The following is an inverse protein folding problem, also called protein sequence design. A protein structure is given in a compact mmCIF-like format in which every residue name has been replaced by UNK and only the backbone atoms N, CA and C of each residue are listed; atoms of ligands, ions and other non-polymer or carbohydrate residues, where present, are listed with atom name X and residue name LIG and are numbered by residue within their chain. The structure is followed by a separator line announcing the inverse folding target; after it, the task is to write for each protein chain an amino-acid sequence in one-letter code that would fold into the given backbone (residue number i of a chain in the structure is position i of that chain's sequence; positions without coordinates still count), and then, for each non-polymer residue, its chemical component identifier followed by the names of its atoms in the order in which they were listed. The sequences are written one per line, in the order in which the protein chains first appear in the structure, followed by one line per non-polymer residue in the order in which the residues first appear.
data_IF_730766731528
#
_entry.id   IF_730766731528
#
_cell.length_a   1.000
_cell.length_b   1.000
_cell.length_c   1.000
_cell.angle_alpha   90.00
_cell.angle_beta   90.00
_cell.angle_gamma   90.00
#
_symmetry.space_group_name_H-M   'P 1'
#
loop_
_entity.id
_entity.type
_entity.pdbx_description
1 polymer ?
#
# COMPACT_ATOMS: atom_id res chain seq x y z
N UNK A 1 -13.15 -39.13 -78.83
CA UNK A 1 -14.38 -38.40 -79.07
C UNK A 1 -15.08 -38.42 -77.94
N UNK A 2 -15.34 -38.06 -77.02
CA UNK A 2 -15.07 -38.73 -75.73
C UNK A 2 -16.85 -38.96 -75.08
N UNK A 3 -16.80 -39.84 -74.40
CA UNK A 3 -18.12 -40.60 -74.18
C UNK A 3 -18.93 -39.76 -73.18
N UNK A 4 -18.89 -38.85 -72.53
CA UNK A 4 -19.40 -37.73 -71.97
C UNK A 4 -20.24 -36.91 -72.61
N UNK A 5 -19.68 -36.41 -73.65
CA UNK A 5 -20.13 -35.56 -74.89
C UNK A 5 -21.99 -36.29 -75.23
N UNK A 6 -22.01 -38.01 -75.26
CA UNK A 6 -23.06 -38.34 -75.61
C UNK A 6 -23.97 -38.37 -74.49
N UNK A 7 -23.75 -38.36 -73.19
CA UNK A 7 -24.51 -39.06 -71.93
C UNK A 7 -25.00 -37.10 -71.95
N UNK A 8 -24.65 -36.11 -72.53
CA UNK A 8 -25.38 -34.90 -71.95
C UNK A 8 -25.94 -34.80 -73.03
N UNK A 9 -26.82 -35.11 -73.95
CA UNK A 9 -27.54 -34.97 -74.85
C UNK A 9 -28.88 -35.82 -74.68
N UNK A 10 -28.73 -37.21 -73.88
CA UNK A 10 -29.63 -37.82 -73.56
C UNK A 10 -30.24 -37.53 -72.68
N UNK A 11 -29.80 -36.66 -71.43
CA UNK A 11 -30.39 -36.02 -70.31
C UNK A 11 -31.21 -34.73 -70.29
N UNK A 12 -30.81 -34.17 -71.55
CA UNK A 12 -31.95 -32.81 -71.64
C UNK A 12 -33.45 -32.87 -72.68
N UNK A 13 -33.35 -34.72 -72.98
CA UNK A 13 -34.20 -35.12 -73.84
C UNK A 13 -35.38 -36.21 -72.45
N UNK A 14 -34.89 -35.80 -71.60
CA UNK A 14 -35.72 -36.59 -70.06
C UNK A 14 -35.42 -38.14 -70.23
N UNK A 15 -35.08 -39.27 -71.75
CA UNK A 15 -34.91 -40.04 -71.77
C UNK A 15 -34.10 -41.50 -70.67
N UNK A 16 -33.89 -40.62 -69.65
CA UNK A 16 -32.87 -41.74 -68.47
C UNK A 16 -33.15 -41.07 -67.42
N UNK A 17 -33.33 -41.81 -66.64
CA UNK A 17 -33.73 -41.15 -65.00
C UNK A 17 -32.54 -42.01 -64.01
N UNK A 18 -32.49 -41.42 -63.20
CA UNK A 18 -31.16 -42.28 -62.33
C UNK A 18 -31.79 -42.91 -60.94
N UNK A 19 -31.56 -44.09 -60.49
CA UNK A 19 -31.98 -44.94 -59.71
C UNK A 19 -31.60 -44.52 -57.83
N UNK A 20 -31.36 -43.07 -57.93
CA UNK A 20 -30.78 -42.76 -56.77
C UNK A 20 -31.67 -41.45 -56.21
N UNK A 21 -32.94 -41.39 -56.54
CA UNK A 21 -33.64 -40.03 -56.14
C UNK A 21 -35.00 -40.39 -54.77
N UNK A 22 -34.81 -41.62 -54.52
CA UNK A 22 -36.02 -41.98 -53.74
C UNK A 22 -35.01 -42.31 -52.22
N UNK A 23 -33.85 -41.97 -52.18
CA UNK A 23 -33.46 -42.52 -50.13
C UNK A 23 -33.48 -41.13 -49.89
N UNK A 24 -33.87 -40.79 -49.31
CA UNK A 24 -33.99 -39.35 -47.98
C UNK A 24 -33.00 -39.77 -47.07
N UNK A 25 -32.09 -38.96 -46.79
CA UNK A 25 -30.72 -39.29 -45.90
C UNK A 25 -32.00 -38.67 -44.51
N UNK A 26 -32.04 -39.82 -43.26
CA UNK A 26 -32.66 -39.63 -42.18
C UNK A 26 -31.72 -38.26 -41.21
N UNK A 27 -32.23 -37.42 -41.07
CA UNK A 27 -31.63 -36.48 -40.31
C UNK A 27 -30.48 -36.63 -39.19
N UNK A 28 -29.69 -35.72 -39.08
CA UNK A 28 -28.38 -36.05 -38.21
C UNK A 28 -28.76 -35.28 -37.41
N UNK A 29 -29.25 -36.01 -36.25
CA UNK A 29 -29.36 -35.36 -34.54
C UNK A 29 -28.01 -35.11 -34.61
N UNK A 30 -27.85 -34.17 -33.60
CA UNK A 30 -26.43 -33.47 -32.70
C UNK A 30 -26.85 -33.97 -31.80
N UNK A 31 -28.13 -34.55 -31.12
CA UNK A 31 -28.25 -35.03 -29.37
C UNK A 31 -28.22 -35.98 -29.04
N UNK A 32 -26.51 -36.47 -28.93
CA UNK A 32 -25.92 -37.39 -28.23
C UNK A 32 -26.33 -37.90 -26.61
N UNK A 33 -27.48 -38.91 -26.30
CA UNK A 33 -27.30 -39.72 -25.10
C UNK A 33 -27.83 -38.24 -23.67
N UNK A 34 -29.18 -38.78 -23.25
CA UNK A 34 -29.76 -38.87 -21.98
C UNK A 34 -29.51 -37.09 -21.83
N UNK A 35 -30.72 -36.24 -21.67
CA UNK A 35 -30.47 -34.82 -20.41
C UNK A 35 -29.63 -35.41 -19.24
N UNK A 36 -28.99 -34.90 -18.43
CA UNK A 36 -28.51 -34.98 -17.33
C UNK A 36 -29.49 -34.38 -16.74
N UNK A 37 -30.52 -34.44 -16.09
CA UNK A 37 -31.63 -34.18 -15.09
C UNK A 37 -30.12 -33.80 -14.04
N UNK A 38 -29.57 -32.34 -14.00
CA UNK A 38 -28.99 -31.51 -12.83
C UNK A 38 -30.71 -31.72 -11.74
N UNK A 39 -30.17 -32.85 -11.08
CA UNK A 39 -30.77 -32.40 -9.45
C UNK A 39 -30.92 -30.73 -8.76
N UNK A 40 -32.29 -30.80 -9.24
CA UNK A 40 -32.66 -29.34 -8.47
C UNK A 40 -31.44 -29.49 -7.07
N UNK A 41 -30.62 -28.91 -7.15
CA UNK A 41 -30.08 -28.47 -6.05
C UNK A 41 -31.09 -28.18 -4.77
N UNK A 42 -30.96 -28.77 -3.66
CA UNK A 42 -32.17 -28.81 -2.35
C UNK A 42 -31.69 -27.60 -1.78
N UNK A 43 -31.60 -26.18 -2.82
CA UNK A 43 -30.83 -25.30 -1.78
C UNK A 43 -31.96 -24.83 -0.55
N UNK A 44 -32.47 -24.72 0.34
CA UNK A 44 -32.86 -24.08 1.04
C UNK A 44 -33.25 -22.81 0.49
N UNK A 45 -34.12 -22.08 1.06
CA UNK A 45 -34.00 -21.18 0.61
C UNK A 45 -33.58 -20.00 2.33
N UNK A 46 -32.54 -19.98 2.25
CA UNK A 46 -32.30 -19.21 3.47
C UNK A 46 -33.04 -18.18 3.42
N UNK A 47 -33.71 -17.71 4.59
CA UNK A 47 -35.08 -16.73 4.91
C UNK A 47 -34.17 -15.59 4.64
N UNK A 48 -34.25 -14.63 3.93
CA UNK A 48 -33.39 -13.22 4.18
C UNK A 48 -33.63 -12.17 5.24
N UNK A 49 -34.16 -12.54 6.65
CA UNK A 49 -34.25 -12.78 7.67
C UNK A 49 -32.26 -12.97 8.70
N UNK A 50 -31.30 -13.74 7.39
CA UNK A 50 -29.95 -13.78 7.58
C UNK A 50 -29.21 -12.77 6.94
N UNK A 51 -29.57 -11.52 7.20
CA UNK A 51 -28.07 -10.29 6.64
C UNK A 51 -27.34 -11.18 7.02
N UNK A 52 -26.14 -11.32 5.74
CA UNK A 52 -24.97 -11.94 6.40
C UNK A 52 -24.28 -10.47 6.50
N UNK A 53 -24.65 -10.01 8.16
CA UNK A 53 -23.63 -8.84 9.12
C UNK A 53 -22.48 -9.06 8.58
N UNK A 54 -22.35 -7.95 7.67
CA UNK A 54 -20.55 -7.88 7.42
C UNK A 54 -20.39 -7.51 8.65
N UNK A 55 -18.92 -8.57 8.21
CA UNK A 55 -18.08 -9.08 9.57
C UNK A 55 -17.57 -7.47 9.97
N UNK A 56 -17.72 -7.19 11.00
CA UNK A 56 -17.01 -6.07 11.23
C UNK A 56 -15.38 -5.95 11.32
N UNK A 57 -14.90 -5.35 9.91
CA UNK A 57 -13.72 -5.01 10.00
C UNK A 57 -12.95 -3.74 10.48
N UNK A 58 -12.22 -3.61 11.56
CA UNK A 58 -12.04 -2.67 12.50
C UNK A 58 -10.71 -1.56 11.21
N UNK A 59 -10.58 -2.39 10.32
CA UNK A 59 -9.38 -1.85 9.40
C UNK A 59 -9.69 -1.61 8.29
N UNK A 60 -11.40 -1.43 8.07
CA UNK A 60 -12.15 -1.36 6.66
C UNK A 60 -11.65 0.33 6.22
N UNK A 61 -11.67 1.27 6.83
CA UNK A 61 -11.84 2.52 6.42
C UNK A 61 -10.71 3.77 7.77
N UNK A 62 -9.52 4.22 6.91
CA UNK A 62 -9.03 4.70 7.61
C UNK A 62 -7.89 5.26 7.39
N UNK A 63 -7.05 6.73 8.21
CA UNK A 63 -5.94 6.68 7.71
C UNK A 63 -4.69 6.16 8.71
N UNK A 64 -4.04 5.16 8.51
CA UNK A 64 -3.29 4.71 9.65
C UNK A 64 -1.53 4.89 9.38
N UNK A 65 -0.64 5.57 10.78
CA UNK A 65 0.30 6.01 10.80
C UNK A 65 1.34 4.09 10.70
N UNK A 66 2.27 4.47 10.37
CA UNK A 66 2.99 2.95 10.79
C UNK A 66 4.66 3.26 11.30
N UNK A 67 5.03 3.05 12.02
CA UNK A 67 6.08 3.75 12.55
C UNK A 67 7.34 1.95 13.32
N UNK A 68 8.52 2.47 12.67
CA UNK A 68 9.54 1.18 13.03
C UNK A 68 10.75 1.42 13.65
N UNK A 69 11.28 1.16 14.58
CA UNK A 69 12.52 1.55 15.40
C UNK A 69 13.67 0.82 15.08
N UNK A 70 13.77 0.26 14.46
CA UNK A 70 14.69 -1.08 14.23
C UNK A 70 15.64 -0.28 13.45
N UNK A 71 17.19 0.04 13.88
CA UNK A 71 17.92 0.77 13.12
C UNK A 71 18.16 2.28 13.32
N UNK A 72 17.72 2.72 11.85
CA UNK A 72 17.62 4.29 11.74
C UNK A 72 15.99 4.34 12.02
N UNK A 73 14.90 2.93 12.17
CA UNK A 73 13.72 3.34 11.98
C UNK A 73 13.37 3.73 10.57
N UNK A 74 11.70 3.69 10.38
CA UNK A 74 11.04 4.75 9.15
C UNK A 74 9.45 4.58 9.34
N UNK A 75 9.25 5.56 9.01
CA UNK A 75 8.19 5.99 8.66
C UNK A 75 7.29 5.74 8.07
N UNK A 76 6.03 5.84 7.63
CA UNK A 76 4.97 5.46 6.29
C UNK A 76 3.17 5.53 6.77
N UNK A 77 2.61 5.67 5.98
CA UNK A 77 1.18 5.66 5.81
C UNK A 77 0.37 4.80 4.97
N UNK A 78 -0.51 4.25 5.83
CA UNK A 78 -1.66 3.67 4.70
C UNK A 78 -3.31 4.12 4.61
N UNK A 79 -3.92 3.98 4.01
CA UNK A 79 -4.91 4.17 3.72
C UNK A 79 -5.92 3.57 3.08
N UNK A 80 -6.65 2.98 4.22
CA UNK A 80 -8.25 2.23 3.74
C UNK A 80 -8.96 3.02 3.22
N UNK A 81 -9.87 2.29 2.09
CA UNK A 81 -11.50 3.07 1.95
C UNK A 81 -11.66 2.05 1.52
N UNK A 82 -13.06 1.33 1.92
CA UNK A 82 -13.83 0.36 1.63
C UNK A 82 -13.20 -0.96 1.40
N UNK A 83 -12.40 -1.25 2.29
CA UNK A 83 -11.23 -2.54 2.20
C UNK A 83 -9.94 -2.42 1.15
N UNK A 84 -9.97 -1.28 0.50
CA UNK A 84 -9.20 -1.10 -0.55
C UNK A 84 -8.14 -0.55 0.68
N UNK A 85 -7.02 -0.83 0.80
CA UNK A 85 -5.81 -0.76 1.29
C UNK A 85 -4.77 -0.11 -0.03
N UNK A 86 -4.43 1.37 0.38
CA UNK A 86 -3.29 1.90 -0.34
C UNK A 86 -2.23 2.36 0.35
N UNK A 87 -0.45 1.80 0.42
CA UNK A 87 0.34 1.92 1.03
C UNK A 87 1.56 3.24 0.55
N UNK A 88 2.09 4.21 0.85
CA UNK A 88 2.25 5.37 1.00
C UNK A 88 3.61 5.25 1.24
N UNK A 89 4.53 4.87 0.64
CA UNK A 89 6.01 4.91 1.83
C UNK A 89 7.16 5.21 1.15
N UNK A 90 7.78 6.41 1.75
CA UNK A 90 8.81 7.22 1.10
C UNK A 90 10.14 7.36 1.79
N UNK A 91 11.23 7.01 1.20
CA UNK A 91 12.70 6.99 1.36
C UNK A 91 13.57 6.70 0.13
N UNK A 92 14.54 6.35 0.84
CA UNK A 92 16.19 6.48 -0.16
C UNK A 92 15.56 4.74 -0.71
N UNK A 93 14.87 4.34 -1.30
CA UNK A 93 14.82 2.91 -1.95
C UNK A 93 15.71 3.02 -3.49
N UNK A 94 16.46 3.54 -3.88
CA UNK A 94 17.18 4.10 -4.56
C UNK A 94 18.77 4.51 -4.41
N UNK A 95 19.35 6.10 -4.98
CA UNK A 95 20.78 5.89 -4.81
C UNK A 95 20.58 6.63 -3.67
N UNK A 96 22.05 6.61 -3.03
CA UNK A 96 21.84 6.66 -1.70
C UNK A 96 23.68 7.71 -1.65
N UNK A 97 23.77 9.05 -1.15
CA UNK A 97 24.66 9.51 -1.01
C UNK A 97 25.12 10.52 -0.16
N UNK A 98 26.02 10.61 0.15
CA UNK A 98 26.30 11.64 1.27
C UNK A 98 27.18 10.69 2.50
N UNK A 99 27.62 11.07 3.86
CA UNK A 99 28.05 10.94 4.53
C UNK A 99 27.21 9.40 5.22
N UNK A 100 27.66 7.95 5.24
CA UNK A 100 27.07 7.23 5.55
C UNK A 100 25.38 6.83 4.80
N UNK A 101 25.05 7.65 3.87
CA UNK A 101 23.71 7.34 2.88
C UNK A 101 22.91 7.97 3.36
N UNK A 102 23.04 9.73 4.21
CA UNK A 102 22.12 10.46 4.89
C UNK A 102 21.21 11.33 3.64
N UNK A 103 21.81 11.44 2.77
CA UNK A 103 21.39 11.95 1.78
C UNK A 103 20.60 10.67 0.05
N UNK A 104 19.95 11.20 -0.42
CA UNK A 104 19.49 10.06 -1.40
C UNK A 104 18.10 10.63 -2.17
N UNK A 105 17.73 9.69 -3.58
CA UNK A 105 16.30 9.81 -3.91
C UNK A 105 15.04 9.61 -3.24
N UNK A 106 14.68 10.94 -3.22
CA UNK A 106 13.50 11.02 -2.16
C UNK A 106 12.14 10.28 -3.25
N UNK A 107 11.76 8.81 -3.04
CA UNK A 107 11.13 7.83 -3.73
C UNK A 107 9.89 7.89 -2.76
N UNK A 108 8.85 8.11 -3.69
CA UNK A 108 7.43 7.93 -2.80
C UNK A 108 7.05 6.02 -3.48
N UNK A 109 7.01 5.23 -3.05
CA UNK A 109 6.11 3.86 -3.23
C UNK A 109 4.86 4.06 -2.93
N UNK A 110 4.14 4.08 -3.99
CA UNK A 110 2.29 3.89 -4.34
C UNK A 110 2.13 2.03 -4.05
N UNK A 111 1.90 1.43 -2.66
CA UNK A 111 1.92 -0.04 -3.00
C UNK A 111 0.18 -0.16 -2.71
N UNK A 112 -0.54 -1.01 -4.02
CA UNK A 112 -1.82 -1.67 -3.57
C UNK A 112 -1.71 -3.10 -3.86
N UNK A 113 -3.15 -3.38 -3.50
CA UNK A 113 -2.98 -5.16 -3.60
C UNK A 113 -1.87 -6.13 -2.84
N UNK A 114 -1.31 -6.66 -3.80
CA UNK A 114 -0.19 -8.12 -3.02
C UNK A 114 0.83 -7.55 -2.58
N UNK A 115 1.48 -6.29 -3.12
CA UNK A 115 2.79 -5.61 -2.96
C UNK A 115 2.32 -4.31 -1.71
N UNK A 116 1.09 -4.04 -1.37
CA UNK A 116 0.51 -3.77 0.08
C UNK A 116 0.62 -4.73 1.35
N UNK A 117 0.39 -5.81 0.75
CA UNK A 117 0.11 -6.66 1.79
C UNK A 117 1.53 -7.73 2.05
N UNK A 118 2.08 -8.30 1.22
CA UNK A 118 3.43 -8.27 1.89
C UNK A 118 4.57 -7.07 2.42
N UNK A 119 4.23 -5.89 2.00
CA UNK A 119 4.75 -4.95 2.90
C UNK A 119 4.54 -4.94 4.09
N UNK A 120 3.01 -4.87 4.64
CA UNK A 120 2.44 -4.85 5.66
C UNK A 120 3.42 -6.52 6.73
N UNK A 121 3.13 -7.58 5.48
CA UNK A 121 4.09 -8.76 6.69
C UNK A 121 5.53 -8.54 7.16
N UNK A 122 5.75 -7.38 6.23
CA UNK A 122 7.60 -8.02 6.49
C UNK A 122 7.18 -6.62 7.32
N UNK A 123 6.99 -5.35 7.43
CA UNK A 123 7.00 -4.36 8.15
C UNK A 123 6.37 -4.88 9.76
N UNK A 124 5.81 -5.51 9.86
CA UNK A 124 4.65 -6.19 11.69
C UNK A 124 5.56 -7.50 12.16
N UNK A 125 6.48 -7.77 10.97
CA UNK A 125 7.06 -9.59 11.35
C UNK A 125 8.77 -9.42 11.40
N UNK A 126 9.16 -8.94 10.53
CA UNK A 126 10.56 -8.36 10.36
C UNK A 126 10.84 -7.29 11.07
N UNK A 127 10.22 -5.96 10.93
CA UNK A 127 10.75 -4.65 11.15
C UNK A 127 10.05 -4.56 12.69
N UNK A 128 9.19 -5.16 13.00
CA UNK A 128 8.28 -4.82 14.22
C UNK A 128 7.69 -3.86 14.57
N UNK A 129 7.38 -3.24 13.30
CA UNK A 129 6.39 -1.34 13.11
C UNK A 129 4.92 -2.01 13.41
N UNK A 130 4.73 -0.69 14.64
CA UNK A 130 3.73 -0.48 15.11
C UNK A 130 2.19 0.24 13.90
N UNK A 131 0.91 -0.30 14.22
CA UNK A 131 0.44 0.90 13.34
C UNK A 131 -0.73 1.41 14.27
N UNK A 132 -0.91 2.70 13.96
CA UNK A 132 -1.83 3.39 14.58
C UNK A 132 -3.15 4.55 13.67
N UNK A 133 -4.00 3.98 14.11
CA UNK A 133 -5.44 4.84 13.42
C UNK A 133 -5.56 6.00 13.73
N UNK A 134 -5.30 7.08 12.64
CA UNK A 134 -6.15 8.73 13.28
C UNK A 134 -6.99 8.97 12.72
N UNK A 135 -8.09 8.92 13.91
CA UNK A 135 -9.46 8.58 13.95
C UNK A 135 -9.88 10.34 12.92
N UNK A 136 -9.49 11.12 13.57
CA UNK A 136 -9.60 12.22 12.73
C UNK A 136 -8.95 12.52 11.49
N UNK A 137 -8.60 11.92 11.26
CA UNK A 137 -7.98 12.49 9.47
C UNK A 137 -9.03 11.82 8.37
N UNK A 138 -9.04 12.70 7.82
CA UNK A 138 -9.99 12.12 5.93
C UNK A 138 -9.02 11.41 5.12
N UNK A 139 -9.72 10.04 5.14
CA UNK A 139 -8.98 8.65 4.39
C UNK A 139 -8.71 9.51 2.68
N UNK A 140 -9.64 10.31 2.18
CA UNK A 140 -9.74 10.27 0.43
C UNK A 140 -9.17 11.54 0.46
N UNK A 141 -9.04 12.68 1.54
CA UNK A 141 -7.92 13.81 1.73
C UNK A 141 -6.83 13.25 1.56
N UNK A 142 -6.14 12.41 2.78
CA UNK A 142 -4.87 11.76 2.56
C UNK A 142 -4.74 11.07 1.46
N UNK A 143 -5.59 10.27 0.72
CA UNK A 143 -5.26 9.65 -0.22
C UNK A 143 -4.96 10.20 -1.71
N UNK A 144 -5.81 11.24 -1.80
CA UNK A 144 -5.51 12.43 -3.03
C UNK A 144 -4.06 13.36 -2.69
N UNK A 145 -3.55 13.61 -1.44
CA UNK A 145 -2.52 13.79 -1.37
C UNK A 145 -1.21 13.17 -2.13
N UNK A 146 -1.14 12.28 -1.20
CA UNK A 146 -0.35 11.35 -1.74
C UNK A 146 -0.31 10.65 -3.30
N UNK A 147 -0.86 10.41 -3.76
CA UNK A 147 -1.51 9.75 -5.18
C UNK A 147 -0.94 11.46 -6.02
N UNK A 148 -1.59 12.46 -5.31
CA UNK A 148 -1.39 13.78 -6.51
C UNK A 148 0.40 13.71 -6.26
N UNK A 149 1.15 13.86 -5.32
CA UNK A 149 2.28 13.60 -4.86
C UNK A 149 3.35 12.83 -5.80
N UNK A 150 2.55 11.48 -5.76
CA UNK A 150 3.37 10.53 -6.68
C UNK A 150 3.45 10.73 -8.05
N UNK A 151 2.16 11.01 -8.39
CA UNK A 151 1.85 10.95 -9.77
C UNK A 151 2.48 12.60 -10.51
N UNK A 152 2.87 13.59 -9.48
CA UNK A 152 3.85 14.80 -10.10
C UNK A 152 5.42 14.36 -10.13
N UNK A 153 5.63 13.16 -8.88
CA UNK A 153 7.41 12.19 -9.44
C UNK A 153 7.44 11.89 -10.54
N UNK A 154 8.85 12.19 -11.22
CA UNK A 154 9.07 10.86 -12.19
C UNK A 154 9.44 9.56 -11.92
N UNK A 155 8.83 8.95 -12.89
CA UNK A 155 9.99 6.95 -12.50
C UNK A 155 10.99 6.78 -12.05
N UNK A 156 11.11 6.51 -10.68
CA UNK A 156 12.45 5.83 -10.21
C UNK A 156 13.28 5.48 -10.99
N UNK A 157 14.72 5.62 -11.04
CA UNK A 157 15.84 5.20 -11.97
C UNK A 157 15.96 3.82 -11.18
N UNK A 158 15.87 2.59 -12.18
CA UNK A 158 16.38 1.37 -11.43
C UNK A 158 17.25 1.51 -10.81
N UNK A 159 17.84 0.64 -9.68
CA UNK A 159 19.09 0.15 -9.53
C UNK A 159 19.03 -1.05 -9.04
N UNK A 160 20.07 -2.21 -9.25
CA UNK A 160 20.52 -3.40 -8.72
C UNK A 160 20.04 -3.63 -7.52
N UNK A 161 20.26 -2.51 -6.02
CA UNK A 161 19.41 -3.10 -4.92
C UNK A 161 18.13 -2.60 -4.83
N UNK A 162 17.26 -1.70 -5.39
CA UNK A 162 15.87 -1.40 -5.51
C UNK A 162 15.44 -3.33 -5.72
N UNK A 163 13.91 -3.43 -4.64
CA UNK A 163 12.89 -4.24 -5.18
C UNK A 163 11.92 -3.89 -5.80
N UNK A 164 11.35 -5.39 -6.00
CA UNK A 164 10.92 -5.20 -7.73
C UNK A 164 9.50 -4.52 -7.58
N UNK A 165 8.90 -4.84 -6.07
CA UNK A 165 8.00 -3.32 -6.19
C UNK A 165 8.28 -2.05 -6.05
N UNK A 166 9.49 -1.55 -5.52
CA UNK A 166 9.52 0.03 -5.59
C UNK A 166 9.99 0.18 -7.47
N UNK A 167 10.34 -0.78 -8.20
CA UNK A 167 11.03 -0.57 -9.44
C UNK A 167 9.77 -0.23 -10.35
N UNK A 168 8.76 -1.06 -10.06
CA UNK A 168 6.75 -0.68 -10.46
C UNK A 168 6.44 -0.12 -9.95
N UNK A 169 6.03 0.54 -8.44
CA UNK A 169 5.65 1.96 -8.11
C UNK A 169 6.30 2.80 -7.51
N UNK A 170 7.51 2.72 -7.36
CA UNK A 170 8.29 4.12 -7.17
C UNK A 170 8.66 5.16 -8.04
N UNK A 171 8.16 6.06 -7.39
CA UNK A 171 8.34 7.78 -7.93
C UNK A 171 8.74 8.67 -7.29
N UNK A 172 10.49 9.16 -7.89
CA UNK A 172 11.14 10.23 -7.53
C UNK A 172 10.37 11.43 -7.28
N UNK A 173 9.60 12.05 -6.16
CA UNK A 173 9.19 12.74 -5.84
C UNK A 173 9.70 14.41 -5.67
N UNK A 174 11.38 14.38 -5.07
CA UNK A 174 12.07 15.37 -4.11
C UNK A 174 13.39 14.44 -4.13
N UNK A 175 14.02 15.07 -3.36
CA UNK A 175 15.44 14.32 -2.41
C UNK A 175 15.64 14.39 -1.05
N UNK A 176 15.34 13.24 -1.02
CA UNK A 176 15.75 12.93 0.56
C UNK A 176 16.70 13.41 1.48
N UNK A 177 16.90 13.60 2.35
CA UNK A 177 17.36 14.50 3.85
C UNK A 177 17.07 13.73 4.91
N UNK A 178 17.97 13.21 5.54
CA UNK A 178 17.54 12.73 6.74
C UNK A 178 17.31 13.82 8.14
N UNK A 179 17.46 15.00 7.70
CA UNK A 179 17.51 16.14 9.04
C UNK A 179 16.00 16.94 8.39
N UNK A 180 15.27 16.79 7.19
CA UNK A 180 14.43 17.71 7.18
C UNK A 180 13.02 17.01 6.10
N UNK A 181 13.59 16.56 4.95
CA UNK A 181 12.67 16.39 4.01
C UNK A 181 13.08 14.49 3.90
N UNK A 182 12.30 13.76 4.69
CA UNK A 182 12.78 12.27 5.15
C UNK A 182 11.15 11.60 5.21
N UNK A 183 11.56 10.15 5.62
CA UNK A 183 10.11 9.46 5.62
C UNK A 183 8.83 9.90 7.14
N UNK A 184 9.16 10.46 8.18
CA UNK A 184 8.45 10.70 9.25
C UNK A 184 7.91 12.19 8.54
N UNK A 185 8.49 13.33 8.27
CA UNK A 185 8.24 14.26 7.46
C UNK A 185 6.90 14.62 6.60
N UNK A 186 7.09 13.32 5.71
CA UNK A 186 6.55 13.06 4.85
C UNK A 186 4.92 12.15 5.31
N UNK A 187 4.81 11.47 6.18
CA UNK A 187 3.77 11.03 6.95
C UNK A 187 3.17 11.18 7.40
N UNK A 188 3.83 12.51 8.77
CA UNK A 188 3.06 13.33 9.19
C UNK A 188 2.29 14.40 8.74
N UNK A 189 3.08 14.76 7.59
CA UNK A 189 2.33 15.75 6.81
C UNK A 189 1.20 15.50 5.97
N UNK A 190 0.97 14.11 5.62
CA UNK A 190 -0.15 13.80 5.16
C UNK A 190 -0.98 13.61 5.85
N UNK A 191 -0.89 13.51 6.95
CA UNK A 191 -1.60 13.40 8.06
C UNK A 191 -2.66 14.57 8.72
N UNK A 192 -1.78 15.87 8.69
CA UNK A 192 -1.99 16.85 8.63
C UNK A 192 -2.85 17.70 7.48
N UNK A 193 -2.61 17.22 6.70
CA UNK A 193 -3.01 17.67 5.58
C UNK A 193 -5.07 16.83 5.04
N UNK A 194 -4.37 15.82 5.71
CA UNK A 194 -6.07 15.24 5.90
C UNK A 194 -6.88 15.95 7.19
N UNK A 195 -6.94 16.72 7.53
CA UNK A 195 -7.30 17.59 8.97
C UNK A 195 -7.28 17.25 10.14
N UNK A 196 -6.26 16.40 10.54
CA UNK A 196 -5.98 15.64 11.55
C UNK A 196 -5.30 16.89 12.67
N UNK A 197 -5.62 16.92 13.88
CA UNK A 197 -4.86 18.37 15.09
C UNK A 197 -4.18 16.77 15.83
N UNK A 198 -4.08 16.03 15.52
CA UNK A 198 -3.38 15.09 16.02
C UNK A 198 -1.83 15.76 16.82
N UNK A 199 -1.39 16.36 15.71
CA UNK A 199 0.50 17.23 16.49
C UNK A 199 -0.19 18.73 16.62
N UNK A 200 -0.77 19.13 17.12
CA UNK A 200 -1.32 20.48 17.75
C UNK A 200 -1.50 20.55 19.05
N UNK A 201 -0.56 21.42 19.40
CA UNK A 201 -0.35 21.12 21.11
C UNK A 201 -0.46 23.17 21.37
N UNK A 202 -0.56 22.86 22.67
CA UNK A 202 -0.43 24.41 23.53
C UNK A 202 -0.34 24.17 24.85
N UNK A 203 0.36 25.22 25.84
CA UNK A 203 -0.07 25.21 26.91
C UNK A 203 -0.33 27.06 27.19
N UNK A 204 -0.94 26.81 28.44
CA UNK A 204 -1.15 28.07 29.00
C UNK A 204 0.04 29.07 30.05
N UNK A 205 0.72 29.81 29.76
CA UNK A 205 1.51 30.61 30.88
C UNK A 205 0.77 31.00 31.98
N UNK A 206 1.92 30.84 33.16
CA UNK A 206 1.20 31.35 34.48
C UNK A 206 0.71 32.79 34.03
N UNK A 207 0.71 33.69 32.97
CA UNK A 207 0.33 35.03 32.98
C UNK A 207 -1.00 34.76 31.91
N UNK A 208 -1.69 33.68 31.83
CA UNK A 208 -3.07 33.24 30.77
C UNK A 208 -2.86 33.34 29.28
N UNK A 209 -1.33 33.69 28.58
CA UNK A 209 -0.85 33.63 27.31
C UNK A 209 -1.06 31.95 26.91
N UNK A 210 -2.16 31.40 25.89
CA UNK A 210 -2.08 30.18 25.35
C UNK A 210 -0.45 30.56 24.51
N UNK A 211 0.11 29.83 24.62
CA UNK A 211 1.11 29.19 23.40
C UNK A 211 0.79 28.35 23.14
N UNK A 212 0.33 28.32 21.95
CA UNK A 212 0.49 27.09 20.70
C UNK A 212 1.25 26.93 19.78
N UNK A 213 1.85 25.09 19.75
CA UNK A 213 2.78 24.65 19.01
C UNK A 213 2.06 24.10 18.44
N UNK A 214 2.61 23.18 17.24
CA UNK A 214 3.23 22.19 16.23
C UNK A 214 3.72 21.35 16.26
N UNK A 215 3.48 20.45 16.60
CA UNK A 215 4.71 19.08 17.10
C UNK A 215 5.28 18.75 15.46
N UNK A 216 6.39 18.53 15.11
CA UNK A 216 7.10 18.28 13.99
C UNK A 216 7.90 16.87 14.22
N UNK A 217 8.11 15.77 13.20
CA UNK A 217 9.04 14.64 13.69
C UNK A 217 9.87 14.68 12.24
N UNK A 218 11.02 14.64 12.58
CA UNK A 218 11.86 14.30 12.13
C UNK A 218 12.55 12.43 11.97
N UNK A 219 12.23 12.30 13.54
CA UNK A 219 12.85 11.17 13.56
C UNK A 219 11.94 9.50 14.29
N UNK A 220 12.01 8.18 13.16
CA UNK A 220 10.49 7.36 13.65
C UNK A 220 10.48 7.42 14.79
N UNK A 221 11.24 7.26 16.02
CA UNK A 221 11.32 6.62 17.29
C UNK A 221 10.67 7.70 18.11
N UNK A 222 10.86 9.46 18.54
CA UNK A 222 10.27 10.24 18.53
C UNK A 222 7.96 9.90 18.20
N UNK A 223 8.26 9.57 16.68
CA UNK A 223 7.04 9.33 16.38
C UNK A 223 6.20 8.41 16.62
N UNK A 224 6.97 7.13 17.17
CA UNK A 224 6.15 6.10 17.72
C UNK A 224 5.82 6.31 19.07
N UNK A 225 6.78 7.26 19.81
CA UNK A 225 6.74 7.61 21.20
C UNK A 225 5.11 8.41 21.01
N UNK A 226 5.35 9.54 20.32
CA UNK A 226 3.83 10.37 20.49
C UNK A 226 2.93 9.68 20.30
N UNK A 227 2.74 8.85 19.31
CA UNK A 227 1.70 8.28 19.05
C UNK A 227 1.22 7.04 20.06
N UNK A 228 2.24 6.39 20.86
CA UNK A 228 1.65 5.02 21.54
C UNK A 228 1.15 6.04 23.22
N UNK A 229 1.58 7.09 23.78
CA UNK A 229 1.03 8.26 24.53
C UNK A 229 -0.43 8.77 24.12
N UNK A 230 -0.52 9.15 22.98
CA UNK A 230 -1.49 9.33 22.16
C UNK A 230 -2.68 8.50 21.97
N UNK A 231 -2.29 7.51 22.22
CA UNK A 231 -3.15 5.97 22.15
C UNK A 231 -3.42 5.60 23.62
N UNK A 232 -2.98 6.29 24.67
CA UNK A 232 -3.52 5.98 26.13
C UNK A 232 -3.94 6.91 26.54
N UNK A 233 -4.42 8.24 25.75
CA UNK A 233 -5.59 9.15 26.16
C UNK A 233 -6.67 8.89 25.82
N UNK A 234 -7.73 9.18 26.87
CA UNK A 234 -9.12 8.97 26.71
C UNK A 234 -9.67 9.72 25.22
N UNK A 235 -9.11 10.87 24.79
CA UNK A 235 -9.75 11.39 23.26
C UNK A 235 -10.23 10.40 22.56
N UNK A 236 -8.77 9.30 22.25
CA UNK A 236 -8.88 8.24 21.32
C UNK A 236 -9.08 8.82 19.63
N UNK A 237 -8.31 9.90 19.48
CA UNK A 237 -7.81 10.33 18.41
C UNK A 237 -6.64 9.54 17.20
N UNK A 238 -5.77 8.60 18.64
CA UNK A 238 -4.87 7.79 17.95
C UNK A 238 -5.64 6.51 18.66
N UNK A 239 -5.44 4.76 18.10
CA UNK A 239 -5.60 3.91 18.76
C UNK A 239 -5.19 2.94 17.71
N UNK A 240 -3.79 1.97 18.66
CA UNK A 240 -2.78 1.03 18.38
C UNK A 240 -4.18 0.24 17.90
N UNK A 241 -3.55 -0.05 16.66
CA UNK A 241 -4.29 -1.55 15.70
C UNK A 241 -2.91 -2.28 15.04
N UNK A 242 -2.36 -2.31 15.91
CA UNK A 242 -1.19 -3.58 15.47
C UNK A 242 -1.77 -5.18 15.47
N UNK A 243 -2.24 -5.15 16.65
CA UNK A 243 -2.75 -6.60 17.14
C UNK A 243 -3.97 -6.59 15.35
N UNK A 244 -4.86 -6.03 15.48
CA UNK A 244 -5.72 -6.12 14.23
C UNK A 244 -5.00 -6.42 12.98
N UNK A 245 -4.14 -5.52 12.94
CA UNK A 245 -2.99 -5.96 11.40
C UNK A 245 -2.51 -7.35 11.25
N UNK A 246 -1.99 -7.70 13.02
CA UNK A 246 -0.93 -8.66 12.94
C UNK A 246 -2.38 -10.14 12.79
N UNK A 247 -3.70 -9.95 12.96
CA UNK A 247 -4.78 -10.73 12.78
C UNK A 247 -4.83 -10.93 10.64
N UNK A 248 -5.26 -9.63 10.86
CA UNK A 248 -5.35 -9.74 9.19
C UNK A 248 -4.64 -10.06 8.35
N UNK A 249 -3.32 -9.74 8.32
CA UNK A 249 -1.91 -10.53 8.04
C UNK A 249 -1.10 -10.59 8.71
N UNK A 250 -1.31 -12.39 8.67
CA UNK A 250 -0.68 -13.35 9.19
C UNK A 250 0.62 -13.43 8.86
N UNK A 251 2.13 -13.99 9.89
CA UNK A 251 2.78 -14.46 8.90
C UNK A 251 3.34 -15.80 7.80
N UNK A 252 2.87 -15.53 7.09
CA UNK A 252 2.85 -16.57 6.17
C UNK A 252 3.81 -16.42 5.29
N UNK A 253 5.00 -15.78 5.65
CA UNK A 253 6.01 -16.04 4.91
C UNK A 253 7.61 -16.00 6.00
N UNK A 254 7.45 -16.32 6.88
CA UNK A 254 8.01 -16.76 7.53
C UNK A 254 9.07 -15.92 7.92
N UNK A 255 8.87 -14.33 8.01
CA UNK A 255 9.37 -13.63 8.59
C UNK A 255 10.29 -13.66 9.88
N UNK A 256 11.34 -13.71 10.30
CA UNK A 256 11.86 -13.53 11.45
C UNK A 256 12.26 -12.07 11.68
N UNK A 257 12.22 -11.71 13.24
CA UNK A 257 12.48 -10.30 13.88
C UNK A 257 13.99 -10.08 13.25
N UNK A 258 14.31 -9.11 12.75
CA UNK A 258 15.51 -8.60 12.07
C UNK A 258 16.31 -8.51 13.56
N UNK A 259 17.53 -8.90 13.58
CA UNK A 259 18.40 -9.06 14.85
C UNK A 259 19.34 -7.50 14.72
N UNK A 260 19.00 -6.91 16.09
CA UNK A 260 19.63 -5.93 15.88
C UNK A 260 20.82 -5.97 17.04
N UNK A 261 20.93 -7.03 17.35
CA UNK A 261 22.43 -7.69 18.15
C UNK A 261 23.73 -6.60 17.51
N UNK A 262 23.70 -6.73 16.07
CA UNK A 262 25.19 -6.56 15.38
C UNK A 262 25.06 -4.97 16.07
N UNK A 263 26.81 -4.73 15.67
CA UNK A 263 27.06 -3.40 16.57
C UNK A 263 26.94 -2.23 15.23
N UNK A 264 26.26 -2.69 14.03
CA UNK A 264 25.87 -1.15 12.98
C UNK A 264 24.32 -1.03 13.48
N UNK A 265 23.73 -2.14 13.80
CA UNK A 265 22.46 -2.05 14.19
C UNK A 265 22.00 -1.11 15.70
N UNK A 266 22.69 -1.13 16.58
CA UNK A 266 22.69 -0.36 17.25
C UNK A 266 23.70 0.51 17.61
N UNK A 267 25.01 1.17 16.73
CA UNK A 267 25.06 2.19 16.56
C UNK A 267 24.10 3.18 15.74
N UNK A 268 23.42 2.63 15.13
CA UNK A 268 22.07 3.46 14.33
C UNK A 268 20.98 3.70 14.92
N UNK A 269 20.32 2.94 16.30
CA UNK A 269 19.76 2.77 17.03
C UNK A 269 20.08 4.03 18.52
N UNK A 270 21.19 3.96 18.82
CA UNK A 270 21.73 4.85 19.43
C UNK A 270 21.92 6.37 19.12
N UNK A 271 22.43 6.60 18.03
CA UNK A 271 22.12 7.66 16.82
C UNK A 271 20.83 8.41 16.56
N UNK A 272 19.66 7.18 16.12
CA UNK A 272 18.50 8.29 15.74
C UNK A 272 17.97 8.00 17.82
N UNK A 273 18.28 7.51 18.32
CA UNK A 273 17.92 8.19 19.89
C UNK A 273 18.23 9.45 20.04
N UNK A 274 19.64 9.53 20.12
CA UNK A 274 20.62 10.74 20.28
C UNK A 274 19.53 11.88 19.72
N UNK A 275 19.31 11.49 17.88
CA UNK A 275 18.88 12.75 17.38
C UNK A 275 17.55 13.44 17.61
N UNK A 276 16.74 12.37 17.93
CA UNK A 276 15.31 12.63 18.81
C UNK A 276 15.46 13.28 20.11
N UNK A 277 16.31 13.48 20.35
CA UNK A 277 16.41 14.80 21.51
C UNK A 277 17.17 16.11 21.16
N UNK A 278 17.66 16.16 19.71
CA UNK A 278 18.35 17.20 19.52
C UNK A 278 17.14 18.19 19.16
N UNK A 279 17.04 19.83 19.15
CA UNK A 279 15.69 20.22 18.53
C UNK A 279 15.00 20.27 19.23
N UNK A 280 14.92 19.98 20.37
CA UNK A 280 13.39 19.45 20.96
C UNK A 280 12.61 21.16 21.52
N UNK A 281 11.43 21.47 20.91
CA UNK A 281 11.06 22.34 21.26
C UNK A 281 10.00 21.17 22.12
N UNK A 282 9.60 20.51 22.51
CA UNK A 282 8.19 19.09 23.39
C UNK A 282 9.47 18.36 23.69
N UNK A 283 9.00 17.38 24.61
CA UNK A 283 9.93 16.52 25.10
C UNK A 283 10.07 15.33 24.20
N UNK A 284 9.30 15.17 23.12
CA UNK A 284 9.24 14.56 22.18
C UNK A 284 9.96 14.67 20.63
N UNK A 285 9.79 16.08 19.90
CA UNK A 285 10.44 15.80 18.92
C UNK A 285 12.02 16.58 18.77
N UNK A 286 12.36 15.95 17.55
CA UNK A 286 13.46 16.11 16.92
C UNK A 286 12.71 17.12 16.23
N UNK A 287 12.93 18.44 16.21
CA UNK A 287 12.69 19.49 14.86
C UNK A 287 13.54 19.44 13.30
N UNK A 288 12.65 19.50 12.60
CA UNK A 288 13.11 19.64 11.22
C UNK A 288 14.15 20.87 11.25
N UNK A 289 15.35 20.69 10.62
CA UNK A 289 16.13 21.10 10.47
C UNK A 289 16.69 21.20 8.53
N UNK A 290 15.83 22.00 8.29
CA UNK A 290 15.40 22.37 6.89
C UNK A 290 16.76 21.70 6.30
N UNK A 291 16.91 20.98 5.65
CA UNK A 291 18.01 20.12 4.28
C UNK A 291 19.70 20.61 4.44
N UNK A 292 19.53 20.79 5.71
CA UNK A 292 21.58 21.62 5.79
C UNK A 292 22.22 20.22 5.45
N UNK A 293 22.03 19.14 4.64
CA UNK A 293 22.78 18.71 4.19
C UNK A 293 23.10 18.65 2.42
N UNK A 294 22.58 19.57 2.06
CA UNK A 294 22.54 20.52 0.73
C UNK A 294 23.29 19.08 -0.59
N UNK A 295 22.49 18.11 -0.78
CA UNK A 295 22.95 17.11 -1.62
C UNK A 295 23.22 17.85 -3.07
N UNK A 296 24.08 18.29 -3.44
CA UNK A 296 24.76 18.61 -5.17
C UNK A 296 24.03 17.81 -5.59
N UNK A 297 23.03 16.90 -6.30
CA UNK A 297 23.38 16.33 -7.58
C UNK A 297 21.71 16.51 -8.39
N UNK A 298 22.20 16.84 -9.65
CA UNK A 298 20.70 16.88 -10.55
C UNK A 298 20.11 15.42 -10.68
N UNK A 299 18.72 15.77 -9.82
CA UNK A 299 17.78 14.51 -9.88
C UNK A 299 17.12 14.16 -11.27
N UNK A 300 17.95 14.56 -12.47
CA UNK A 300 17.43 14.42 -13.80
C UNK A 300 18.83 13.53 -14.18
N UNK A 301 19.85 13.43 -13.51
CA UNK A 301 21.25 12.54 -14.18
C UNK A 301 21.47 11.22 -14.06
#
# INVERSE_FOLDING_TARGET
MEHDKFMQYGRGLGLWRNPRENIKPDPINYFRDDPIYLTPSKGEWINQSQECKKENNPLENGVFIWTETKGTGHAFVSIHEGNSASVFTYGRFGRRSGIVGAVGDGILNFLQFEDARTYYREELYKMEAKAFIITDADPTIARMYFEKLWRSGGKAKETPSMRDSTKRNGHTIDQYDVTGVNCTTHATKGVKIAGSQIFEGGYTTHSQIRINYEEDFAVPVSLQRYLERKSAESSMLVVDMTSEFRKQHPNINGFNPLDESTIRMKAFRAAAEIASGVGKVSPYSGGTVGGLLEGMHDVNK
#
